data_IF_119231187395
#
_entry.id   IF_119231187395
#
_cell.length_a   1.000
_cell.length_b   1.000
_cell.length_c   1.000
_cell.angle_alpha   90.00
_cell.angle_beta   90.00
_cell.angle_gamma   90.00
#
_symmetry.space_group_name_H-M   'P 1'
#
loop_
_entity.id
_entity.type
_entity.pdbx_description
1 polymer ?
#
# COMPACT_ATOMS: atom_id res chain seq x y z
N UNK A 1 -10.55 -5.10 -14.40
CA UNK A 1 -9.56 -5.60 -14.84
C UNK A 1 -9.08 -4.37 -16.03
N UNK A 2 -9.74 -4.09 -16.79
CA UNK A 2 -9.41 -3.05 -18.13
C UNK A 2 -9.08 -1.77 -17.11
N UNK A 3 -10.26 -1.16 -16.77
CA UNK A 3 -9.49 0.54 -15.83
C UNK A 3 -8.46 0.35 -15.02
N UNK A 4 -8.29 -0.70 -14.12
CA UNK A 4 -6.79 -0.85 -13.89
C UNK A 4 -5.48 -0.89 -14.33
N UNK A 5 -5.87 -1.96 -15.13
CA UNK A 5 -5.00 -1.69 -16.68
C UNK A 5 -4.32 -0.70 -17.25
N UNK A 6 -5.16 0.01 -17.55
CA UNK A 6 -5.16 1.78 -18.17
C UNK A 6 -4.60 2.58 -17.13
N UNK A 7 -5.03 2.68 -15.49
CA UNK A 7 -4.71 3.68 -14.47
C UNK A 7 -3.79 3.42 -14.02
N UNK A 8 -3.33 1.98 -14.09
CA UNK A 8 -2.11 2.10 -12.37
C UNK A 8 -0.93 2.05 -12.70
N UNK A 9 -0.38 2.40 -11.66
CA UNK A 9 1.17 3.27 -11.49
C UNK A 9 2.15 2.43 -12.18
N UNK A 10 1.86 1.00 -12.23
CA UNK A 10 2.39 -0.23 -12.32
C UNK A 10 2.10 -0.81 -14.21
N UNK A 11 1.86 0.00 -14.82
CA UNK A 11 1.10 -0.45 -16.07
C UNK A 11 1.94 -1.61 -17.09
N UNK A 12 3.22 -1.59 -17.05
CA UNK A 12 4.37 -2.66 -17.06
C UNK A 12 3.85 -4.14 -16.70
N UNK A 13 3.07 -4.53 -15.79
CA UNK A 13 3.02 -5.38 -15.08
C UNK A 13 1.75 -6.06 -16.14
N UNK A 14 1.27 -5.44 -16.65
CA UNK A 14 0.08 -5.67 -17.61
C UNK A 14 -0.02 -5.96 -19.04
N UNK A 15 1.30 -4.89 -19.27
CA UNK A 15 1.84 -5.08 -21.08
C UNK A 15 1.48 -6.49 -21.71
N UNK A 16 1.79 -7.60 -20.98
CA UNK A 16 1.58 -8.92 -21.83
C UNK A 16 0.36 -9.45 -21.99
N UNK A 17 -0.59 -8.82 -21.20
CA UNK A 17 -2.27 -8.71 -21.49
C UNK A 17 -2.53 -8.47 -22.96
N UNK A 18 -3.20 -9.40 -23.43
CA UNK A 18 -3.30 -9.61 -25.12
C UNK A 18 -5.50 -9.02 -25.11
N UNK A 19 -5.94 -9.61 -24.51
CA UNK A 19 -7.23 -9.91 -24.02
C UNK A 19 -7.93 -10.59 -22.82
N UNK A 20 -8.94 -9.96 -22.36
CA UNK A 20 -10.20 -10.54 -21.32
C UNK A 20 -11.43 -10.64 -21.27
N UNK A 21 -11.54 -12.01 -21.04
CA UNK A 21 -12.56 -12.91 -22.09
C UNK A 21 -13.47 -13.15 -20.92
N UNK A 22 -14.56 -12.83 -20.93
CA UNK A 22 -15.80 -13.39 -19.94
C UNK A 22 -16.76 -14.57 -20.29
N UNK A 23 -16.58 -16.03 -20.11
CA UNK A 23 -17.11 -16.82 -21.44
C UNK A 23 -18.89 -16.65 -20.37
N UNK A 24 -18.88 -16.79 -19.15
CA UNK A 24 -19.65 -16.74 -18.45
C UNK A 24 -19.91 -16.30 -17.33
N UNK A 25 -20.55 -16.23 -16.29
CA UNK A 25 -20.87 -15.56 -15.06
C UNK A 25 -19.27 -14.98 -13.85
N UNK A 26 -19.04 -16.95 -14.48
CA UNK A 26 -18.15 -17.28 -13.16
C UNK A 26 -17.03 -17.12 -13.42
N UNK A 27 -16.73 -16.96 -14.63
CA UNK A 27 -15.45 -17.02 -15.47
C UNK A 27 -14.59 -15.81 -16.06
N UNK A 28 -13.27 -15.60 -15.67
CA UNK A 28 -12.48 -14.57 -16.35
C UNK A 28 -11.38 -15.40 -17.08
N UNK A 29 -11.17 -15.10 -18.30
CA UNK A 29 -9.88 -15.90 -18.95
C UNK A 29 -8.65 -14.38 -19.55
N UNK A 30 -7.73 -14.56 -19.00
CA UNK A 30 -6.41 -13.38 -19.34
C UNK A 30 -5.75 -14.01 -20.04
N UNK A 31 -6.07 -13.71 -21.14
CA UNK A 31 -4.90 -14.02 -22.22
C UNK A 31 -3.73 -13.32 -22.57
N UNK A 32 -2.59 -13.72 -22.38
CA UNK A 32 -1.31 -13.17 -22.63
C UNK A 32 -0.14 -13.86 -23.82
N UNK A 33 0.57 -12.71 -24.03
CA UNK A 33 1.06 -12.89 -25.55
C UNK A 33 2.47 -14.09 -25.07
N UNK A 34 2.52 -14.06 -23.79
CA UNK A 34 3.72 -14.82 -23.08
C UNK A 34 3.49 -14.96 -21.53
N UNK A 35 4.20 -15.91 -20.86
CA UNK A 35 4.16 -16.32 -19.65
C UNK A 35 4.66 -15.29 -18.70
N UNK A 36 4.00 -14.40 -18.10
CA UNK A 36 4.45 -13.27 -17.56
C UNK A 36 4.10 -13.47 -15.51
N UNK A 37 5.06 -14.38 -15.07
CA UNK A 37 4.63 -14.45 -13.63
C UNK A 37 4.45 -13.27 -12.64
N UNK A 38 5.05 -11.79 -13.21
CA UNK A 38 4.36 -10.40 -12.06
C UNK A 38 3.39 -10.50 -12.15
N UNK A 39 2.23 -11.09 -13.45
CA UNK A 39 0.86 -10.81 -13.77
C UNK A 39 0.02 -11.27 -11.97
N UNK A 40 0.61 -12.31 -11.52
CA UNK A 40 -0.27 -12.66 -9.85
C UNK A 40 0.15 -11.38 -9.19
N UNK A 41 1.18 -11.38 -9.36
CA UNK A 41 1.43 -9.77 -7.90
C UNK A 41 0.70 -8.82 -8.54
N UNK A 42 0.38 -8.52 -10.05
CA UNK A 42 -0.32 -7.10 -9.93
C UNK A 42 -1.96 -7.29 -9.78
N UNK A 43 -1.64 -8.58 -9.40
CA UNK A 43 -3.37 -8.99 -9.33
C UNK A 43 -3.71 -9.56 -7.78
N UNK A 44 -2.41 -8.86 -6.92
CA UNK A 44 -3.13 -8.59 -5.26
C UNK A 44 -3.93 -7.49 -4.95
N UNK A 45 -4.72 -7.73 -3.70
CA UNK A 45 -5.68 -6.88 -3.77
C UNK A 45 -5.25 -5.57 -3.20
N UNK A 46 -4.11 -5.23 -3.14
CA UNK A 46 -3.28 -3.79 -2.81
C UNK A 46 -3.04 -3.24 -4.31
N UNK A 47 -2.72 -4.16 -5.45
CA UNK A 47 -2.82 -3.62 -6.65
C UNK A 47 -3.65 -3.64 -7.49
N UNK A 48 -4.93 -4.46 -7.48
CA UNK A 48 -5.63 -4.66 -8.39
C UNK A 48 -7.27 -4.49 -7.52
N UNK A 49 -7.57 -3.55 -6.86
CA UNK A 49 -9.02 -3.35 -6.25
C UNK A 49 -10.19 -4.03 -7.12
N UNK A 50 -11.04 -4.68 -6.97
CA UNK A 50 -12.38 -5.13 -7.77
C UNK A 50 -13.18 -3.94 -7.48
N UNK A 51 -13.44 -3.46 -8.48
CA UNK A 51 -14.45 -2.21 -8.65
C UNK A 51 -15.86 -2.56 -8.90
N UNK A 52 -16.65 -2.15 -8.14
CA UNK A 52 -18.12 -1.86 -8.52
C UNK A 52 -18.36 -2.08 -9.81
N UNK A 53 -18.95 -2.82 -10.94
CA UNK A 53 -19.21 -2.39 -11.99
C UNK A 53 -20.39 -1.35 -12.50
N UNK A 54 -21.71 -1.89 -11.65
CA UNK A 54 -22.59 -1.38 -11.79
C UNK A 54 -22.84 0.16 -10.93
N UNK A 55 -21.63 0.60 -10.41
CA UNK A 55 -21.52 2.16 -9.99
C UNK A 55 -20.59 2.56 -10.92
N UNK A 56 -19.35 1.81 -11.14
CA UNK A 56 -18.10 2.90 -12.43
C UNK A 56 -18.34 2.71 -13.90
N UNK A 57 -19.45 2.14 -14.04
CA UNK A 57 -19.84 1.52 -15.92
C UNK A 57 -20.68 2.61 -16.04
N UNK A 58 -20.95 4.10 -15.69
CA UNK A 58 -21.59 4.93 -15.97
C UNK A 58 -21.33 5.84 -17.52
N UNK A 59 -20.49 5.75 -18.72
CA UNK A 59 -20.06 5.99 -19.38
C UNK A 59 -18.54 6.61 -19.29
N UNK A 60 -18.30 6.72 -18.16
CA UNK A 60 -17.04 7.84 -17.46
C UNK A 60 -16.20 6.91 -18.77
N UNK A 61 -14.95 7.67 -19.47
CA UNK A 61 -13.95 6.96 -20.23
C UNK A 61 -13.00 6.15 -19.23
N UNK A 62 -12.17 5.24 -19.60
CA UNK A 62 -11.17 4.44 -18.77
C UNK A 62 -9.89 5.07 -18.15
N UNK A 63 -9.21 5.99 -19.01
CA UNK A 63 -8.54 7.09 -18.96
C UNK A 63 -8.69 8.28 -17.98
N UNK A 64 -10.14 8.30 -17.27
CA UNK A 64 -10.92 9.56 -16.45
C UNK A 64 -11.70 8.97 -14.85
N UNK A 65 -11.12 7.60 -15.08
CA UNK A 65 -11.34 6.58 -14.10
C UNK A 65 -11.03 7.35 -12.66
N UNK A 66 -9.53 7.23 -12.61
CA UNK A 66 -8.95 8.32 -11.05
C UNK A 66 -9.65 8.88 -10.58
N UNK A 67 -9.99 10.09 -11.50
CA UNK A 67 -10.98 10.90 -11.16
C UNK A 67 -12.51 10.91 -11.22
N UNK A 68 -13.29 9.35 -11.09
CA UNK A 68 -14.32 9.08 -10.76
C UNK A 68 -15.24 9.41 -9.56
N UNK A 69 -16.21 10.45 -9.52
CA UNK A 69 -16.77 11.05 -8.43
C UNK A 69 -16.72 9.60 -7.27
N UNK A 70 -16.79 8.27 -7.85
CA UNK A 70 -17.06 7.19 -6.42
C UNK A 70 -15.52 6.56 -5.99
N UNK A 71 -14.66 7.37 -6.81
CA UNK A 71 -13.01 7.35 -5.91
C UNK A 71 -12.83 8.69 -5.40
N UNK A 72 -13.29 9.58 -5.34
CA UNK A 72 -12.79 10.55 -4.91
C UNK A 72 -14.06 11.29 -3.91
N UNK A 73 -15.03 10.93 -3.97
CA UNK A 73 -16.41 10.99 -2.99
C UNK A 73 -16.54 10.32 -1.67
N UNK A 74 -15.61 9.03 -1.56
CA UNK A 74 -15.47 8.33 -0.74
C UNK A 74 -14.27 9.42 0.24
N UNK A 75 -13.77 10.26 -0.04
CA UNK A 75 -13.10 11.12 0.94
C UNK A 75 -14.18 12.73 1.58
N UNK A 76 -15.50 13.25 0.42
CA UNK A 76 -16.01 13.95 0.88
C UNK A 76 -17.94 14.16 1.30
N UNK A 77 -17.66 13.16 1.87
CA UNK A 77 -19.58 13.14 2.65
C UNK A 77 -20.47 11.44 2.43
N UNK A 78 -21.41 11.60 1.70
CA UNK A 78 -22.37 10.45 2.04
C UNK A 78 -21.84 9.19 0.62
N UNK A 79 -21.20 9.11 0.16
CA UNK A 79 -20.41 8.18 -0.95
C UNK A 79 -19.44 7.41 -0.43
N UNK A 80 -20.19 6.16 -0.01
CA UNK A 80 -18.84 5.39 1.19
C UNK A 80 -18.44 4.14 -0.15
N UNK A 81 -17.10 3.81 -0.27
CA UNK A 81 -16.42 3.71 -1.24
C UNK A 81 -17.12 1.91 -0.82
N UNK A 82 -17.53 1.61 -2.09
CA UNK A 82 -18.35 0.09 -2.33
C UNK A 82 -16.97 -0.84 -3.10
N UNK A 83 -16.29 -1.86 -2.06
CA UNK A 83 -15.68 -2.97 -2.66
C UNK A 83 -16.28 -4.47 -2.42
N UNK A 84 -15.53 -5.06 -2.36
CA UNK A 84 -15.80 -6.55 -2.07
C UNK A 84 -15.26 -7.24 -0.50
N UNK A 85 -14.73 -6.52 -0.29
CA UNK A 85 -13.66 -6.84 1.02
C UNK A 85 -15.19 -7.14 2.38
N UNK A 86 -14.45 -7.60 3.27
CA UNK A 86 -15.09 -8.22 4.58
C UNK A 86 -15.54 -7.02 5.51
N UNK A 87 -14.98 -5.60 5.28
CA UNK A 87 -15.26 -4.95 5.72
C UNK A 87 -16.12 -3.97 4.93
N UNK A 88 -16.92 -2.41 5.49
CA UNK A 88 -17.69 -1.49 4.87
C UNK A 88 -17.23 -0.14 5.85
N UNK A 89 -17.29 0.27 4.80
CA UNK A 89 -16.44 2.58 5.25
C UNK A 89 -17.62 2.50 5.80
N UNK A 90 -18.21 3.16 7.11
CA UNK A 90 -18.90 4.15 6.94
C UNK A 90 -18.89 5.13 7.33
N UNK A 91 -17.32 5.49 8.25
CA UNK A 91 -17.10 6.79 8.31
C UNK A 91 -15.74 7.51 8.40
N UNK A 92 -15.53 8.24 7.43
CA UNK A 92 -14.10 9.12 6.92
C UNK A 92 -13.73 10.24 7.56
N UNK A 93 -13.27 10.49 8.41
CA UNK A 93 -12.75 11.27 8.45
C UNK A 93 -11.02 11.79 8.38
N UNK A 94 -10.50 12.53 7.12
CA UNK A 94 -9.13 12.27 6.68
C UNK A 94 -8.18 12.86 7.87
N UNK A 95 -8.76 13.52 9.21
CA UNK A 95 -7.88 14.75 10.50
C UNK A 95 -8.09 13.51 11.55
N UNK A 96 -9.34 12.90 11.63
CA UNK A 96 -9.40 12.06 13.21
C UNK A 96 -9.58 10.75 13.01
N UNK A 97 -10.15 10.29 12.04
CA UNK A 97 -10.47 8.76 11.81
C UNK A 97 -11.22 7.63 10.76
N UNK A 98 -10.98 6.68 10.33
CA UNK A 98 -11.59 5.97 9.55
C UNK A 98 -12.29 5.16 9.68
N UNK A 99 -13.81 4.71 10.23
CA UNK A 99 -14.35 3.75 10.52
C UNK A 99 -14.77 2.31 9.82
N UNK A 100 -14.77 1.05 9.84
CA UNK A 100 -15.03 0.29 8.97
C UNK A 100 -16.06 -0.97 10.03
N UNK A 101 -17.50 -1.47 9.28
CA UNK A 101 -18.06 -2.29 9.98
C UNK A 101 -18.17 -3.25 9.40
N UNK A 102 -18.27 -4.24 10.10
CA UNK A 102 -18.28 -6.15 9.12
C UNK A 102 -19.23 -5.60 8.27
N UNK A 103 -19.30 -6.76 7.28
CA UNK A 103 -20.52 -6.61 6.14
C UNK A 103 -20.68 -8.57 7.03
N UNK A 104 -21.79 -7.97 7.17
CA UNK A 104 -22.72 -9.81 7.42
C UNK A 104 -22.59 -10.31 6.19
N UNK A 105 -22.88 -10.19 5.18
CA UNK A 105 -23.12 -11.00 3.54
C UNK A 105 -21.46 -11.28 3.58
N UNK A 106 -20.91 -11.05 3.54
CA UNK A 106 -19.46 -11.51 3.34
C UNK A 106 -18.89 -12.73 2.89
N UNK A 107 -19.13 -13.13 1.17
CA UNK A 107 -18.98 -14.58 0.92
C UNK A 107 -18.00 -15.51 1.55
N UNK A 108 -17.53 -15.38 2.19
CA UNK A 108 -16.93 -16.10 3.18
C UNK A 108 -17.46 -16.34 4.35
N UNK A 109 -17.76 -17.31 4.78
CA UNK A 109 -18.87 -17.86 6.00
C UNK A 109 -18.23 -17.83 7.22
N UNK A 110 -18.68 -17.28 7.89
CA UNK A 110 -17.84 -16.91 9.29
C UNK A 110 -16.81 -15.68 9.56
N UNK A 111 -17.03 -14.90 8.58
CA UNK A 111 -15.69 -13.77 8.22
C UNK A 111 -16.85 -12.39 8.48
N UNK A 112 -15.92 -11.64 9.01
CA UNK A 112 -15.13 -11.29 8.89
C UNK A 112 -15.11 -11.69 10.55
N UNK A 113 -14.20 -11.25 11.57
CA UNK A 113 -14.01 -11.87 13.41
C UNK A 113 -14.37 -11.27 14.22
N UNK A 114 -14.26 -9.46 13.63
CA UNK A 114 -14.39 -8.31 14.30
C UNK A 114 -15.69 -7.87 14.04
N UNK A 115 -16.22 -7.13 14.70
CA UNK A 115 -17.45 -6.30 14.25
C UNK A 115 -17.41 -4.50 13.82
N UNK A 116 -16.00 -4.29 14.06
CA UNK A 116 -15.46 -2.68 13.79
C UNK A 116 -13.86 -2.90 13.34
N UNK A 117 -13.64 -1.74 12.20
CA UNK A 117 -12.43 -1.06 13.15
C UNK A 117 -12.25 0.24 12.89
N UNK A 118 -11.43 0.90 13.80
CA UNK A 118 -11.37 2.15 13.98
C UNK A 118 -9.88 2.25 13.45
N UNK A 119 -9.59 3.30 12.51
CA UNK A 119 -8.61 3.58 12.18
C UNK A 119 -8.09 4.96 12.43
N UNK A 120 -7.39 5.34 13.85
CA UNK A 120 -7.47 6.67 14.31
C UNK A 120 -5.65 7.10 13.72
N UNK A 121 -6.30 8.59 13.18
CA UNK A 121 -5.02 9.50 12.55
C UNK A 121 -4.49 10.00 13.67
N UNK A 122 -3.15 9.81 13.90
CA UNK A 122 -2.60 10.33 14.99
C UNK A 122 -1.65 11.18 14.81
N UNK A 123 -1.10 12.36 14.96
CA UNK A 123 0.08 13.30 14.51
C UNK A 123 1.61 13.02 14.40
N UNK A 124 1.50 12.19 15.14
CA UNK A 124 2.99 12.04 15.05
C UNK A 124 3.52 9.86 15.70
N UNK A 125 4.06 9.63 15.69
CA UNK A 125 4.42 8.34 15.88
C UNK A 125 4.41 8.02 17.38
N UNK A 126 4.31 8.82 18.55
CA UNK A 126 5.07 9.11 19.54
C UNK A 126 3.45 9.25 20.36
N UNK A 127 2.74 9.45 19.78
CA UNK A 127 1.17 9.66 20.24
C UNK A 127 1.06 7.94 20.00
N UNK A 128 1.06 7.36 19.03
CA UNK A 128 0.78 5.72 18.38
C UNK A 128 0.80 5.10 19.60
N UNK A 129 2.55 5.75 19.59
CA UNK A 129 3.14 4.74 21.17
C UNK A 129 2.72 4.84 22.00
N UNK A 130 1.91 6.00 22.38
CA UNK A 130 1.69 6.22 23.76
C UNK A 130 -0.05 5.54 24.30
N UNK A 131 -1.05 5.32 22.95
CA UNK A 131 -2.14 4.53 22.81
C UNK A 131 -1.83 3.59 22.61
N UNK A 132 -0.68 2.46 22.59
CA UNK A 132 -0.50 1.46 22.79
C UNK A 132 -0.20 0.75 23.89
N UNK A 133 0.24 2.04 24.37
CA UNK A 133 1.48 1.87 25.97
C UNK A 133 -0.09 1.98 26.73
N UNK A 134 -0.91 2.34 26.71
CA UNK A 134 -1.98 3.08 27.27
C UNK A 134 -3.49 2.03 27.34
N UNK A 135 -3.33 1.17 26.44
CA UNK A 135 -4.12 0.22 25.74
C UNK A 135 -5.06 0.93 25.10
N UNK A 136 -5.44 1.96 24.60
CA UNK A 136 -6.24 2.42 23.75
C UNK A 136 -5.72 2.05 22.80
N UNK A 137 -5.25 2.03 21.99
CA UNK A 137 -5.03 1.09 20.12
C UNK A 137 -4.70 -0.09 20.77
N UNK A 138 -5.23 -0.83 19.66
CA UNK A 138 -5.00 -2.49 19.78
C UNK A 138 -3.75 -2.65 19.39
N UNK A 139 -3.79 -2.08 17.88
CA UNK A 139 -2.52 -2.36 16.78
C UNK A 139 -1.74 -1.44 16.59
N UNK A 140 -0.70 -0.93 16.40
CA UNK A 140 -0.26 0.31 15.48
C UNK A 140 1.40 -0.04 15.10
N UNK A 141 1.71 0.94 14.11
CA UNK A 141 3.21 0.69 13.43
C UNK A 141 3.98 1.82 14.30
N UNK A 142 5.30 1.18 14.19
CA UNK A 142 6.43 2.20 14.42
C UNK A 142 7.46 2.25 13.23
N UNK A 143 7.97 3.47 12.81
CA UNK A 143 8.82 3.82 11.70
C UNK A 143 10.18 3.82 12.19
N UNK A 144 10.38 4.57 13.55
CA UNK A 144 11.68 4.85 14.26
C UNK A 144 12.24 4.00 14.99
N UNK A 145 13.40 3.43 14.71
CA UNK A 145 14.31 2.84 15.65
C UNK A 145 14.01 3.00 17.33
N UNK A 146 13.67 4.02 17.91
CA UNK A 146 13.06 4.52 18.70
C UNK A 146 12.12 4.03 19.25
N UNK A 147 10.87 3.93 18.59
CA UNK A 147 10.10 3.48 19.31
C UNK A 147 9.85 1.54 18.98
N UNK A 148 10.38 0.89 17.86
CA UNK A 148 11.43 -0.18 17.42
C UNK A 148 11.40 -0.57 19.15
N UNK A 149 12.41 -0.24 19.81
CA UNK A 149 13.28 -0.85 20.91
C UNK A 149 12.38 -0.29 21.67
N UNK A 150 11.04 0.66 22.25
CA UNK A 150 9.94 0.50 22.98
C UNK A 150 8.92 -0.78 23.10
N UNK A 151 8.82 -1.17 21.71
CA UNK A 151 7.97 -2.05 21.72
C UNK A 151 8.71 -3.49 21.78
N UNK A 152 10.04 -3.60 21.74
CA UNK A 152 10.83 -5.10 22.13
C UNK A 152 10.94 -5.20 23.42
N UNK A 153 11.41 -4.25 23.97
CA UNK A 153 10.81 -4.28 25.79
C UNK A 153 10.17 -4.41 26.58
N UNK A 154 8.90 -4.09 25.86
CA UNK A 154 7.41 -3.78 26.68
C UNK A 154 7.33 -4.90 26.57
N UNK A 155 6.76 -5.89 27.73
CA UNK A 155 6.20 -7.55 27.91
C UNK A 155 4.96 -7.20 27.34
N UNK A 156 4.09 -6.20 27.33
CA UNK A 156 2.76 -5.96 27.37
C UNK A 156 2.26 -6.06 25.85
N UNK A 157 3.51 -5.85 24.86
CA UNK A 157 3.06 -5.42 23.34
C UNK A 157 3.46 -6.83 22.72
N UNK A 158 2.74 -7.23 21.47
CA UNK A 158 4.09 -8.12 21.06
C UNK A 158 4.17 -7.53 19.77
N UNK A 159 5.69 -7.93 18.96
CA UNK A 159 5.81 -7.18 17.67
C UNK A 159 5.84 -7.97 17.14
N UNK A 160 5.34 -7.96 15.61
CA UNK A 160 5.01 -8.84 14.70
C UNK A 160 5.77 -8.52 13.57
N UNK A 161 7.15 -8.63 13.34
CA UNK A 161 8.52 -8.49 12.69
C UNK A 161 8.07 -8.38 11.18
N UNK A 162 7.51 -9.56 10.76
CA UNK A 162 7.41 -10.39 9.41
C UNK A 162 6.17 -10.21 8.76
N UNK A 163 5.33 -9.23 8.83
CA UNK A 163 4.44 -9.22 8.24
C UNK A 163 4.03 -8.78 7.20
N UNK A 164 5.44 -8.27 6.48
CA UNK A 164 6.03 -8.34 4.68
C UNK A 164 6.43 -9.20 4.19
N UNK A 165 6.74 -10.34 4.98
CA UNK A 165 7.72 -11.64 4.88
C UNK A 165 8.81 -11.26 4.17
N UNK A 166 9.72 -10.56 5.19
CA UNK A 166 10.69 -10.73 5.17
C UNK A 166 11.50 -9.62 4.21
N UNK A 167 10.46 -9.01 3.03
CA UNK A 167 11.09 -7.87 2.20
C UNK A 167 11.49 -6.85 2.96
N UNK A 168 12.51 -6.11 3.54
CA UNK A 168 12.57 -4.94 3.89
C UNK A 168 12.21 -3.57 3.15
N UNK A 169 11.60 -3.06 3.99
CA UNK A 169 11.48 -1.41 3.48
C UNK A 169 12.90 -0.64 3.09
N UNK A 170 12.74 -0.07 2.07
CA UNK A 170 13.70 0.92 1.37
C UNK A 170 13.60 2.40 1.42
N UNK A 171 14.46 2.58 2.10
CA UNK A 171 14.83 4.13 1.84
C UNK A 171 15.34 4.67 0.68
N UNK A 172 14.85 5.43 -0.41
CA UNK A 172 15.78 5.70 -1.44
C UNK A 172 15.14 7.17 -2.05
N UNK A 173 16.13 8.14 -2.24
CA UNK A 173 16.38 9.09 -3.00
C UNK A 173 15.67 8.46 -4.55
N UNK A 174 14.52 9.27 -4.74
CA UNK A 174 13.80 9.54 -6.31
C UNK A 174 13.97 10.68 -7.31
N UNK A 175 14.82 10.52 -7.96
CA UNK A 175 15.47 12.34 -9.17
C UNK A 175 14.13 12.39 -9.91
N UNK A 176 13.45 12.97 -9.94
CA UNK A 176 12.95 13.86 -11.04
C UNK A 176 13.40 14.09 -12.64
N UNK A 177 13.27 12.99 -13.32
CA UNK A 177 14.02 13.00 -14.54
C UNK A 177 13.57 14.22 -15.25
N UNK A 178 11.96 14.73 -15.47
CA UNK A 178 11.71 15.64 -16.32
C UNK A 178 11.91 17.42 -15.43
N UNK A 179 12.63 17.22 -14.63
CA UNK A 179 13.28 18.79 -14.51
C UNK A 179 14.97 18.60 -15.06
N UNK A 180 15.26 19.84 -15.75
CA UNK A 180 16.22 20.01 -16.20
C UNK A 180 17.63 20.31 -15.97
N UNK A 181 17.33 21.01 -14.63
CA UNK A 181 18.75 20.15 -13.59
C UNK A 181 19.31 18.98 -13.32
N UNK A 182 18.15 18.33 -12.75
CA UNK A 182 18.37 16.94 -12.20
C UNK A 182 18.64 16.15 -12.77
N UNK A 183 18.13 16.38 -14.66
CA UNK A 183 18.40 15.13 -16.12
C UNK A 183 19.90 15.16 -16.09
N UNK A 184 20.54 16.02 -15.61
CA UNK A 184 22.20 15.97 -15.64
C UNK A 184 22.54 15.57 -14.90
N UNK A 185 23.33 14.43 -14.77
CA UNK A 185 24.15 13.21 -14.58
C UNK A 185 25.35 14.14 -13.62
N UNK A 186 25.81 15.16 -13.78
CA UNK A 186 26.76 15.69 -12.94
C UNK A 186 25.93 15.79 -11.71
N UNK A 187 25.21 16.59 -11.80
CA UNK A 187 23.60 16.82 -10.50
C UNK A 187 23.71 15.80 -9.77
N UNK A 188 22.92 15.20 -10.18
CA UNK A 188 22.69 13.65 -9.35
C UNK A 188 23.92 13.17 -8.19
N UNK A 189 24.85 12.90 -9.38
CA UNK A 189 26.04 12.75 -9.01
C UNK A 189 26.34 13.08 -7.47
N UNK A 190 26.11 14.30 -7.88
CA UNK A 190 26.85 15.49 -6.87
C UNK A 190 25.82 15.17 -5.49
N UNK A 191 24.81 15.47 -5.94
CA UNK A 191 23.98 14.84 -4.68
C UNK A 191 23.72 13.77 -3.66
N UNK A 192 24.59 12.44 -4.77
CA UNK A 192 25.14 11.47 -3.82
C UNK A 192 25.57 11.52 -3.22
N UNK A 193 26.84 12.26 -3.73
CA UNK A 193 28.25 12.19 -3.27
C UNK A 193 28.04 13.17 -1.51
N UNK A 194 26.85 13.76 -1.74
CA UNK A 194 26.82 14.62 0.06
C UNK A 194 26.04 14.21 0.63
N UNK A 195 25.54 12.72 0.38
CA UNK A 195 24.29 11.72 1.37
C UNK A 195 25.86 10.79 2.12
N UNK A 196 25.77 11.68 3.70
CA UNK A 196 26.82 10.95 4.73
C UNK A 196 25.64 9.16 5.09
N UNK A 197 26.33 8.30 4.27
CA UNK A 197 25.47 6.83 4.26
C UNK A 197 25.46 6.37 5.87
N UNK A 198 26.40 6.82 6.54
CA UNK A 198 27.49 6.30 7.65
C UNK A 198 26.73 7.05 8.51
N UNK A 199 26.70 8.10 8.43
CA UNK A 199 25.83 8.78 9.72
C UNK A 199 23.73 8.40 9.51
N UNK A 200 23.15 8.20 8.68
CA UNK A 200 22.25 7.64 8.15
C UNK A 200 21.90 6.35 8.82
N UNK A 201 23.09 5.29 8.49
CA UNK A 201 22.83 3.90 8.79
C UNK A 201 23.16 3.96 10.99
N UNK A 202 24.53 4.47 11.04
CA UNK A 202 24.97 4.57 12.65
C UNK A 202 24.45 5.22 13.33
N UNK A 203 23.49 6.63 13.11
CA UNK A 203 23.17 7.60 13.97
C UNK A 203 21.67 8.08 13.70
N UNK A 204 21.21 7.75 12.94
CA UNK A 204 19.96 7.65 12.70
C UNK A 204 18.80 6.55 12.80
N UNK A 205 19.69 5.15 12.30
CA UNK A 205 19.32 3.98 12.58
C UNK A 205 20.05 2.84 13.51
N UNK A 206 20.71 3.79 14.21
CA UNK A 206 21.38 2.69 15.15
C UNK A 206 22.33 2.08 14.63
N UNK A 207 23.10 1.34 13.55
CA UNK A 207 23.56 0.28 12.92
C UNK A 207 22.00 -0.90 12.59
N UNK A 208 20.79 -0.75 12.49
CA UNK A 208 20.22 -1.16 12.52
C UNK A 208 19.65 -1.63 11.15
N UNK A 209 20.24 -0.53 10.42
CA UNK A 209 20.23 -1.21 8.67
C UNK A 209 21.43 -1.41 8.10
N UNK A 210 21.68 -1.29 7.10
CA UNK A 210 22.58 -1.67 5.99
C UNK A 210 22.43 -0.95 4.93
N UNK A 211 23.57 -0.51 4.10
CA UNK A 211 23.44 0.17 2.51
C UNK A 211 23.02 -0.95 1.54
N UNK A 212 22.09 -0.01 0.96
CA UNK A 212 21.49 -1.19 -0.23
C UNK A 212 22.45 -0.76 -1.48
N UNK A 213 23.16 -1.58 -2.18
CA UNK A 213 23.97 -1.38 -3.22
C UNK A 213 23.53 -1.52 -4.69
N UNK A 214 21.87 -2.43 -4.94
CA UNK A 214 21.32 -2.30 -5.67
C UNK A 214 19.87 -2.16 -5.34
N UNK A 215 19.23 -2.37 -6.90
CA UNK A 215 17.64 -2.16 -6.82
C UNK A 215 17.13 -3.49 -6.11
N UNK A 216 17.77 -4.17 -5.32
CA UNK A 216 16.90 -5.73 -4.84
C UNK A 216 17.54 -5.54 -3.29
N UNK A 217 16.60 -6.03 -1.89
CA UNK A 217 16.95 -5.64 -1.00
C UNK A 217 17.87 -7.38 -0.33
N UNK A 218 19.06 -7.47 0.17
CA UNK A 218 19.17 -8.36 0.50
C UNK A 218 18.79 -9.89 0.86
N UNK A 219 18.09 -9.90 1.83
CA UNK A 219 16.49 -10.67 2.27
C UNK A 219 15.64 -11.17 1.03
N UNK A 220 15.94 -10.89 -0.12
CA UNK A 220 14.86 -10.89 -1.29
C UNK A 220 15.48 -12.42 -1.75
N UNK A 221 14.51 -13.40 -2.07
CA UNK A 221 14.96 -14.27 -2.98
C UNK A 221 15.46 -14.30 -3.88
N UNK A 222 15.29 -13.04 -4.15
CA UNK A 222 15.96 -12.54 -5.86
C UNK A 222 17.08 -11.56 -6.08
N UNK A 223 17.76 -11.92 -4.71
CA UNK A 223 19.06 -10.91 -4.58
C UNK A 223 20.45 -12.33 -4.94
#
# INVERSE_FOLDING_TARGET
>A
IEVVKNNHPFTGMWAPVESIDTPDDLTVVINLANPHPALWIAMSDVLMPIMPKHIMDDGTPINEMKDHPNNTAALEGDHIAIGSGPFRLTEWDATQKIVLEAYEDFFIPGRPYLDSMIYVITPDEDATMLGLESGEFDTGGYASTVNAEKVFNNPDLVSVPDLLGGVGSLNHLQFNMANDIISDLRVRQAIAYTIDRDYVINVLHQGKTQELLGGIHPASQFY
#
